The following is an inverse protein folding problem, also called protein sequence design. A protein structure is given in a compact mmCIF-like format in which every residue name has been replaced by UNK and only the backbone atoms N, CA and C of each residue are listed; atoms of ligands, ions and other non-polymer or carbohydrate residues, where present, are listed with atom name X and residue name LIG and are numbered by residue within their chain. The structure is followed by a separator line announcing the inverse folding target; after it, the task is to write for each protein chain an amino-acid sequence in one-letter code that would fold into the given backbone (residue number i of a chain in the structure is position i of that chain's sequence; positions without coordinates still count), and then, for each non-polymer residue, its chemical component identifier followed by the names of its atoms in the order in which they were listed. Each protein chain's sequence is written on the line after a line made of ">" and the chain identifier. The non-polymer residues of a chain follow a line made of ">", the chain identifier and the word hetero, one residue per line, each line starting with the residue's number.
data_IF_547144617042
#
_entry.id   IF_547144617042
#
_cell.length_a   1.000
_cell.length_b   1.000
_cell.length_c   1.000
_cell.angle_alpha   90.00
_cell.angle_beta   90.00
_cell.angle_gamma   90.00
#
_symmetry.space_group_name_H-M   'P 1'
#
loop_
_entity.id
_entity.type
_entity.pdbx_description
1 polymer ?
#
# COMPACT_ATOMS: atom_id res chain seq x y z
N UNK A 1 27.39 -30.93 2.69
CA UNK A 1 27.00 -29.49 3.63
C UNK A 1 26.22 -28.23 2.86
N UNK A 2 25.86 -28.40 1.48
CA UNK A 2 25.27 -26.99 0.29
C UNK A 2 23.81 -27.01 0.59
N UNK A 3 23.34 -28.32 0.57
CA UNK A 3 21.87 -28.54 0.52
C UNK A 3 21.62 -28.24 1.99
N UNK A 4 21.87 -27.71 2.94
CA UNK A 4 21.28 -27.42 3.91
C UNK A 4 21.60 -26.03 4.48
N UNK A 5 22.36 -25.47 3.93
CA UNK A 5 22.65 -24.05 4.05
C UNK A 5 21.89 -23.79 3.07
N UNK A 6 21.48 -23.92 1.84
CA UNK A 6 20.44 -23.56 1.21
C UNK A 6 18.80 -23.67 1.73
N UNK A 7 18.59 -24.95 2.19
CA UNK A 7 17.39 -24.85 2.79
C UNK A 7 16.85 -23.89 3.75
N UNK A 8 17.86 -23.16 4.78
CA UNK A 8 18.43 -22.67 6.12
C UNK A 8 18.16 -21.04 5.29
N UNK A 9 18.61 -20.72 4.05
CA UNK A 9 18.21 -19.61 3.47
C UNK A 9 16.75 -19.40 2.79
N UNK A 10 16.21 -20.59 2.27
CA UNK A 10 15.22 -20.88 1.84
C UNK A 10 14.09 -20.22 2.36
N UNK A 11 14.07 -21.16 3.88
CA UNK A 11 13.06 -21.09 5.43
C UNK A 11 13.26 -19.40 5.81
N UNK A 12 14.49 -18.91 5.98
CA UNK A 12 14.75 -17.58 6.53
C UNK A 12 14.18 -16.58 5.63
N UNK A 13 14.51 -16.58 3.95
CA UNK A 13 13.67 -15.75 3.80
C UNK A 13 12.41 -15.60 3.33
N UNK A 14 11.50 -17.31 3.40
CA UNK A 14 10.20 -17.31 3.24
C UNK A 14 9.54 -16.65 4.82
N UNK A 15 10.26 -16.55 5.69
CA UNK A 15 10.05 -15.96 7.24
C UNK A 15 10.22 -14.54 6.84
N UNK A 16 10.45 -13.91 6.15
CA UNK A 16 10.85 -12.00 5.85
C UNK A 16 10.06 -12.37 5.21
N UNK A 17 9.41 -13.07 3.69
CA UNK A 17 8.65 -12.43 2.71
C UNK A 17 6.97 -12.54 3.93
N UNK A 18 6.69 -13.04 4.55
CA UNK A 18 5.63 -13.91 5.53
C UNK A 18 5.84 -12.05 6.64
N UNK A 19 6.81 -11.84 7.04
CA UNK A 19 6.29 -10.84 7.79
C UNK A 19 6.70 -9.30 7.43
N UNK A 20 7.19 -9.40 5.31
CA UNK A 20 6.86 -7.87 5.30
C UNK A 20 4.97 -7.89 4.64
N UNK A 21 4.89 -9.05 4.56
CA UNK A 21 3.23 -9.42 4.01
C UNK A 21 2.31 -8.63 5.46
N UNK A 22 2.77 -9.26 6.46
CA UNK A 22 1.98 -9.07 7.57
C UNK A 22 2.04 -7.52 8.06
N UNK A 23 3.41 -7.20 7.69
CA UNK A 23 3.98 -5.38 8.37
C UNK A 23 2.74 -4.32 6.90
N UNK A 24 2.26 -5.31 5.63
CA UNK A 24 1.61 -3.87 5.11
C UNK A 24 0.03 -4.11 5.60
N UNK A 25 -0.51 -5.47 6.27
CA UNK A 25 -1.42 -5.45 6.79
C UNK A 25 -1.69 -4.51 8.19
N UNK A 26 -0.20 -4.50 8.78
CA UNK A 26 -0.45 -3.81 9.82
C UNK A 26 -0.13 -2.50 9.36
N UNK A 27 0.16 -1.87 8.35
CA UNK A 27 0.34 -0.14 7.80
C UNK A 27 -1.39 0.02 7.43
N UNK A 28 -2.27 -0.49 6.60
CA UNK A 28 -3.50 -0.44 6.61
C UNK A 28 -4.17 0.11 7.65
N UNK A 29 -4.14 -1.45 9.44
CA UNK A 29 -4.45 -0.76 10.51
C UNK A 29 -4.11 0.55 11.30
N UNK A 30 -3.19 0.80 11.14
CA UNK A 30 -2.66 2.11 11.74
C UNK A 30 -3.31 2.87 10.80
N UNK A 31 -3.01 3.37 9.64
CA UNK A 31 -4.04 4.20 8.49
C UNK A 31 -5.68 4.47 8.97
N UNK A 32 -6.49 3.03 8.58
CA UNK A 32 -8.09 3.47 9.55
C UNK A 32 -7.66 3.79 10.54
N UNK A 33 -6.66 3.53 12.07
CA UNK A 33 -7.19 4.08 13.59
C UNK A 33 -6.77 5.31 12.82
N UNK A 34 -5.31 6.02 12.36
CA UNK A 34 -5.39 7.76 12.08
C UNK A 34 -6.66 8.64 11.41
N UNK A 35 -7.20 7.99 10.58
CA UNK A 35 -8.34 7.83 9.76
C UNK A 35 -9.59 8.39 10.41
N UNK A 36 -9.76 7.13 11.42
CA UNK A 36 -11.05 7.36 12.39
C UNK A 36 -10.87 8.31 13.39
N UNK A 37 -9.31 8.47 13.89
CA UNK A 37 -9.09 9.49 15.22
C UNK A 37 -9.38 10.66 14.66
N UNK A 38 -8.73 11.19 13.63
CA UNK A 38 -9.04 12.25 12.63
C UNK A 38 -10.41 12.83 12.69
N UNK A 39 -11.05 12.03 11.81
CA UNK A 39 -12.98 12.20 11.98
C UNK A 39 -13.60 12.47 12.95
N UNK A 40 -13.34 11.70 14.31
CA UNK A 40 -13.69 11.62 15.54
C UNK A 40 -13.26 13.12 16.46
N UNK A 41 -12.18 13.29 15.97
CA UNK A 41 -11.59 14.75 15.97
C UNK A 41 -12.09 15.90 16.18
N UNK A 42 -12.19 16.00 14.04
CA UNK A 42 -13.36 17.11 13.67
C UNK A 42 -14.53 16.62 14.03
N UNK A 43 -15.21 16.06 14.08
CA UNK A 43 -16.75 15.61 14.74
C UNK A 43 -17.06 16.37 16.05
N UNK A 44 -15.93 15.84 16.93
CA UNK A 44 -15.58 16.57 18.75
C UNK A 44 -15.42 18.22 18.59
N UNK A 45 -14.67 18.83 17.51
CA UNK A 45 -14.33 20.14 17.30
C UNK A 45 -15.62 21.22 16.62
N UNK A 46 -16.74 20.00 15.94
CA UNK A 46 -17.66 20.98 15.33
C UNK A 46 -18.68 21.06 16.16
N UNK A 47 -18.08 21.72 17.06
CA UNK A 47 -19.47 22.41 18.18
C UNK A 47 -20.05 24.23 17.93
N UNK A 48 -21.58 23.86 17.35
CA UNK A 48 -22.60 24.73 17.23
C UNK A 48 -22.46 25.89 17.73
N UNK A 49 -22.12 27.46 17.79
CA UNK A 49 -22.28 28.49 18.20
C UNK A 49 -20.83 29.08 18.71
N UNK A 50 -19.69 28.15 18.41
CA UNK A 50 -18.25 29.23 19.28
C UNK A 50 -17.99 29.97 17.99
N UNK A 51 -17.66 31.50 18.09
CA UNK A 51 -16.77 32.58 17.20
C UNK A 51 -15.78 31.79 16.22
N UNK A 52 -16.53 32.47 14.97
CA UNK A 52 -15.59 31.29 13.77
C UNK A 52 -14.03 31.90 13.20
N UNK A 53 -13.75 32.66 14.22
CA UNK A 53 -12.58 33.37 14.03
C UNK A 53 -11.07 32.30 14.48
N UNK A 54 -11.37 31.71 15.68
CA UNK A 54 -10.50 30.44 16.00
C UNK A 54 -10.41 29.17 15.82
N UNK A 55 -11.41 28.81 15.09
CA UNK A 55 -11.39 27.27 14.78
C UNK A 55 -10.13 26.67 13.81
N UNK A 56 -9.46 25.48 14.90
CA UNK A 56 -8.45 24.73 14.57
C UNK A 56 -8.81 23.50 13.03
N UNK A 57 -10.41 23.65 13.47
CA UNK A 57 -10.93 22.29 12.11
C UNK A 57 -10.44 22.02 11.15
N UNK A 58 -10.23 23.05 10.42
CA UNK A 58 -9.50 23.46 9.01
C UNK A 58 -8.57 22.53 8.84
N UNK A 59 -7.38 22.76 9.74
CA UNK A 59 -5.97 22.35 9.87
C UNK A 59 -6.26 20.89 9.93
N UNK A 60 -7.00 20.05 10.33
CA UNK A 60 -7.06 18.73 10.42
C UNK A 60 -7.36 17.78 8.83
N UNK A 61 -7.84 18.89 8.09
CA UNK A 61 -7.88 18.91 6.45
C UNK A 61 -6.97 17.89 5.83
N UNK A 62 -5.62 18.58 6.24
CA UNK A 62 -4.64 18.30 6.05
C UNK A 62 -3.63 16.86 6.85
N UNK A 63 -4.19 16.53 7.80
CA UNK A 63 -4.13 15.08 8.74
C UNK A 63 -4.41 13.89 7.67
N UNK A 64 -5.44 13.89 6.67
CA UNK A 64 -6.43 13.24 5.59
C UNK A 64 -4.94 12.52 4.50
N UNK A 65 -4.44 13.87 4.06
CA UNK A 65 -3.50 13.80 3.00
C UNK A 65 -1.66 13.07 3.49
N UNK A 66 -1.44 13.75 4.86
CA UNK A 66 -0.20 13.07 5.66
C UNK A 66 -0.49 11.75 6.20
N UNK A 67 -1.50 11.04 6.46
CA UNK A 67 -1.87 10.04 6.33
C UNK A 67 -2.01 8.77 5.78
N UNK A 68 -2.43 9.58 4.10
CA UNK A 68 -2.38 9.01 3.15
C UNK A 68 -1.05 8.71 2.39
N UNK A 69 0.12 9.62 2.51
CA UNK A 69 1.13 10.20 2.31
C UNK A 69 1.81 8.67 3.03
N UNK A 70 1.51 8.58 4.24
CA UNK A 70 2.19 8.01 5.36
C UNK A 70 2.06 6.08 4.83
N UNK A 71 0.92 5.99 4.31
CA UNK A 71 0.18 4.57 4.37
C UNK A 71 0.95 4.52 2.39
N UNK A 72 1.60 5.66 1.37
CA UNK A 72 1.45 5.20 0.52
C UNK A 72 3.13 4.92 0.82
N UNK A 73 4.14 5.44 1.32
CA UNK A 73 5.56 4.67 2.15
C UNK A 73 5.47 3.58 2.43
N UNK A 74 4.72 3.34 3.64
CA UNK A 74 4.71 1.89 4.20
C UNK A 74 4.29 0.87 3.10
N UNK A 75 3.77 0.78 1.64
CA UNK A 75 3.14 -0.17 1.00
C UNK A 75 4.51 -0.25 0.10
N UNK A 76 4.71 0.89 -0.52
CA UNK A 76 6.28 1.33 -1.16
C UNK A 76 7.02 0.45 -0.68
N UNK A 77 7.48 0.76 0.47
CA UNK A 77 8.29 0.35 1.31
C UNK A 77 8.76 -1.94 1.22
N UNK A 78 7.28 -1.52 2.09
CA UNK A 78 6.70 -3.29 1.52
C UNK A 78 6.72 -4.59 0.78
N UNK A 79 6.43 -3.24 -0.29
CA UNK A 79 6.79 -3.90 -2.45
C UNK A 79 7.66 -4.11 -2.82
N UNK A 80 8.28 -3.31 -2.26
CA UNK A 80 9.93 -3.16 -2.93
C UNK A 80 10.92 -4.02 -1.79
N UNK A 81 10.95 -4.27 -0.75
CA UNK A 81 11.37 -5.03 0.33
C UNK A 81 10.76 -6.98 -0.08
N UNK A 82 9.67 -7.15 -0.82
CA UNK A 82 8.93 -8.02 -1.07
C UNK A 82 9.58 -9.14 -2.38
N UNK A 83 9.52 -7.57 -3.57
CA UNK A 83 10.22 -7.90 -4.42
C UNK A 83 11.54 -8.55 -4.77
N UNK A 84 12.21 -8.09 -4.08
CA UNK A 84 13.32 -8.54 -3.86
C UNK A 84 13.49 -10.09 -2.85
N UNK A 85 12.94 -9.99 -2.04
CA UNK A 85 13.00 -10.71 -1.37
C UNK A 85 12.40 -12.48 -2.54
N UNK A 86 11.34 -12.11 -3.25
CA UNK A 86 10.69 -13.38 -3.98
C UNK A 86 11.83 -13.35 -5.54
N UNK A 87 12.49 -12.68 -5.98
CA UNK A 87 14.22 -12.32 -6.78
C UNK A 87 14.85 -13.58 -5.98
N UNK A 88 15.28 -13.11 -5.18
CA UNK A 88 16.11 -13.88 -4.40
C UNK A 88 15.47 -15.75 -4.15
N UNK A 89 14.41 -15.84 -3.77
CA UNK A 89 13.90 -17.23 -3.64
C UNK A 89 13.39 -17.90 -4.67
N UNK A 90 13.72 -16.93 -5.98
CA UNK A 90 13.39 -17.60 -7.57
C UNK A 90 14.89 -18.34 -7.82
N UNK A 91 15.88 -17.31 -7.33
CA UNK A 91 16.99 -18.00 -7.69
C UNK A 91 17.52 -19.18 -6.84
N UNK A 92 17.17 -19.02 -5.97
CA UNK A 92 17.22 -20.39 -4.77
C UNK A 92 16.21 -21.63 -5.78
N UNK A 93 15.50 -21.17 -6.08
CA UNK A 93 14.65 -22.49 -6.57
C UNK A 93 14.93 -22.78 -7.55
N UNK A 94 15.72 -22.16 -8.68
CA UNK A 94 16.36 -22.23 -10.00
C UNK A 94 18.14 -23.03 -9.34
N UNK A 95 18.45 -23.34 -8.17
CA UNK A 95 19.60 -24.25 -8.10
C UNK A 95 19.80 -25.77 -8.30
N UNK A 96 20.46 -25.79 -8.97
CA UNK A 96 20.35 -27.44 -9.33
C UNK A 96 19.56 -28.20 -10.40
N UNK A 97 18.57 -27.20 -11.22
CA UNK A 97 17.45 -27.79 -12.15
C UNK A 97 16.57 -27.95 -11.03
N UNK A 98 16.23 -27.59 -9.70
CA UNK A 98 15.03 -28.07 -8.90
C UNK A 98 13.97 -27.82 -8.97
N UNK A 99 13.43 -26.32 -10.13
CA UNK A 99 12.41 -26.13 -10.19
C UNK A 99 11.86 -27.29 -11.76
N UNK A 100 12.65 -27.89 -12.31
CA UNK A 100 12.33 -28.58 -13.05
C UNK A 100 11.93 -30.01 -13.02
N UNK A 101 12.28 -30.36 -11.05
CA UNK A 101 11.66 -31.86 -10.68
C UNK A 101 10.57 -31.34 -9.83
N UNK A 102 10.38 -30.63 -8.96
CA UNK A 102 9.15 -30.04 -8.45
C UNK A 102 8.74 -28.58 -8.69
N UNK A 103 7.41 -28.56 -8.35
CA UNK A 103 6.62 -27.37 -8.57
C UNK A 103 7.64 -26.24 -7.84
N UNK A 104 7.01 -25.00 -8.17
CA UNK A 104 7.86 -24.51 -7.56
C UNK A 104 7.27 -22.62 -7.54
N UNK A 105 7.18 -21.89 -6.12
CA UNK A 105 5.88 -21.25 -6.15
C UNK A 105 6.67 -19.93 -6.90
N UNK A 106 7.44 -19.40 -6.76
CA UNK A 106 8.14 -18.12 -7.45
C UNK A 106 8.28 -18.50 -8.90
N UNK A 107 8.71 -19.52 -9.66
CA UNK A 107 8.76 -19.48 -10.87
C UNK A 107 7.72 -19.47 -11.84
N UNK A 108 6.76 -20.67 -11.67
CA UNK A 108 5.39 -20.98 -11.78
C UNK A 108 4.94 -19.94 -12.40
N UNK A 109 4.28 -19.56 -13.57
CA UNK A 109 3.15 -18.82 -13.38
C UNK A 109 1.96 -18.70 -12.62
N UNK A 110 1.26 -20.36 -12.65
CA UNK A 110 0.24 -20.75 -12.10
C UNK A 110 -0.22 -19.62 -10.67
N UNK A 111 1.22 -19.91 -10.35
CA UNK A 111 1.02 -19.64 -8.50
C UNK A 111 1.41 -18.21 -8.24
N UNK A 112 2.45 -17.81 -9.46
CA UNK A 112 2.64 -15.92 -9.43
C UNK A 112 1.67 -15.36 -9.77
N UNK A 113 0.48 -15.99 -10.44
CA UNK A 113 -0.41 -14.87 -11.25
C UNK A 113 -1.37 -14.87 -10.05
N UNK A 114 -1.66 -16.18 -9.27
CA UNK A 114 -2.69 -16.32 -8.62
C UNK A 114 -2.61 -15.50 -7.24
N UNK A 115 -0.67 -15.53 -6.59
CA UNK A 115 -0.93 -14.41 -5.39
C UNK A 115 -0.59 -12.82 -6.17
N UNK A 116 -0.19 -12.59 -7.32
CA UNK A 116 -0.56 -10.99 -7.67
C UNK A 116 -1.94 -10.44 -8.00
N UNK A 117 -2.66 -11.75 -7.92
CA UNK A 117 -4.13 -11.15 -8.08
C UNK A 117 -4.88 -10.94 -7.29
N UNK A 118 -4.24 -11.69 -5.87
CA UNK A 118 -4.46 -11.46 -4.44
C UNK A 118 -3.91 -9.97 -3.95
N UNK A 119 -2.93 -9.85 -3.88
CA UNK A 119 -2.33 -8.48 -3.94
C UNK A 119 -2.78 -7.09 -4.34
N UNK A 120 -3.23 -7.36 -5.60
CA UNK A 120 -3.99 -6.45 -6.00
C UNK A 120 -5.22 -5.96 -5.42
N UNK A 121 -6.02 -7.09 -4.31
CA UNK A 121 -7.23 -6.79 -3.28
C UNK A 121 -7.11 -6.22 -2.35
N UNK A 122 -5.44 -5.74 -2.31
CA UNK A 122 -5.14 -5.24 -0.71
C UNK A 122 -4.89 -3.51 -1.54
N UNK A 123 -3.90 -3.58 -2.54
CA UNK A 123 -3.94 -1.97 -3.35
C UNK A 123 -5.40 -1.44 -3.46
N UNK A 124 -6.53 -2.21 -3.85
CA UNK A 124 -7.90 -1.98 -4.16
C UNK A 124 -8.35 -1.34 -2.86
N UNK A 125 -8.40 -1.96 -2.20
CA UNK A 125 -8.78 -1.99 -0.57
C UNK A 125 -8.06 -0.70 -0.27
N UNK A 126 -7.30 -0.59 0.16
CA UNK A 126 -6.24 0.50 0.63
C UNK A 126 -6.91 2.15 -0.71
N UNK A 127 -6.70 1.91 -1.51
CA UNK A 127 -7.27 2.85 -2.79
C UNK A 127 -8.85 3.30 -2.40
N UNK A 128 -9.34 2.41 -1.79
CA UNK A 128 -11.23 2.52 -1.29
C UNK A 128 -11.20 3.36 -0.40
N UNK A 129 -10.39 3.05 0.73
CA UNK A 129 -10.45 3.73 2.13
C UNK A 129 -9.88 4.64 1.72
N UNK A 130 -8.86 5.27 1.49
CA UNK A 130 -7.89 6.53 1.12
C UNK A 130 -9.08 7.31 0.13
N UNK A 131 -9.54 7.05 -0.87
CA UNK A 131 -10.67 8.23 -1.47
C UNK A 131 -12.07 8.23 -0.50
N UNK A 132 -12.10 6.96 0.32
CA UNK A 132 -13.50 7.37 0.95
C UNK A 132 -13.01 8.22 2.46
N UNK A 133 -11.92 8.04 2.63
CA UNK A 133 -11.38 8.79 3.98
C UNK A 133 -11.15 10.28 3.92
N UNK A 134 -10.79 11.01 2.34
CA UNK A 134 -10.59 12.13 1.83
C UNK A 134 -12.31 12.55 2.08
N UNK A 135 -12.93 11.79 0.87
CA UNK A 135 -14.56 12.39 0.79
C UNK A 135 -14.96 12.79 2.39
N UNK A 136 -14.85 11.47 3.16
CA UNK A 136 -15.81 11.98 4.38
C UNK A 136 -15.25 13.41 5.16
N UNK A 137 -13.89 13.40 5.23
CA UNK A 137 -13.37 14.76 6.02
C UNK A 137 -13.85 15.52 5.59
N UNK A 138 -13.45 16.20 3.91
CA UNK A 138 -14.03 17.05 3.39
C UNK A 138 -15.59 17.29 3.69
N UNK A 139 -16.39 16.62 3.29
CA UNK A 139 -18.17 16.43 3.39
C UNK A 139 -18.11 17.00 5.54
N UNK A 140 -17.87 16.45 6.27
CA UNK A 140 -18.08 17.06 6.99
C UNK A 140 -17.00 18.69 7.59
N UNK A 141 -16.11 19.04 7.11
CA UNK A 141 -15.52 20.37 6.75
C UNK A 141 -16.38 20.62 6.67
N UNK A 142 -16.79 20.55 5.33
CA UNK A 142 -17.81 21.84 4.82
C UNK A 142 -19.33 21.93 5.49
N UNK A 143 -20.16 20.72 5.52
CA UNK A 143 -21.19 20.92 6.32
C UNK A 143 -21.04 21.60 7.82
N UNK A 144 -19.62 21.51 8.42
CA UNK A 144 -20.08 22.35 9.99
C UNK A 144 -19.42 23.41 9.22
N UNK A 145 -18.56 24.18 8.44
CA UNK A 145 -18.43 25.87 8.34
C UNK A 145 -18.81 25.63 6.92
N UNK A 146 -20.16 26.19 6.39
CA UNK A 146 -19.96 26.36 5.30
C UNK A 146 -20.03 28.04 4.99
N UNK A 147 -19.01 27.90 3.51
CA UNK A 147 -19.03 29.23 3.01
C UNK A 147 -17.41 29.75 3.80
N UNK A 148 -17.41 29.24 4.64
CA UNK A 148 -15.84 29.69 4.52
C UNK A 148 -14.33 28.99 3.97
N UNK A 149 -14.01 30.47 3.52
CA UNK A 149 -12.85 30.06 2.31
C UNK A 149 -11.54 29.39 2.22
N UNK A 150 -11.40 29.50 4.04
CA UNK A 150 -10.11 28.52 4.38
C UNK A 150 -10.50 26.78 4.04
N UNK A 151 -11.73 26.64 4.74
CA UNK A 151 -12.26 25.54 4.45
C UNK A 151 -12.39 25.06 3.09
N UNK A 152 -12.93 26.11 2.08
CA UNK A 152 -12.89 25.29 0.77
C UNK A 152 -11.64 25.11 0.08
N UNK A 153 -10.33 26.00 0.18
CA UNK A 153 -9.45 25.69 0.16
C UNK A 153 -8.49 24.65 0.27
N UNK A 154 -8.83 24.50 1.87
CA UNK A 154 -7.62 23.39 2.16
C UNK A 154 -9.04 22.06 1.85
N UNK A 155 -9.66 22.32 1.31
CA UNK A 155 -10.85 21.12 1.12
C UNK A 155 -10.14 20.62 -0.38
N UNK A 156 -10.20 21.55 -1.33
CA UNK A 156 -9.81 21.63 -2.42
C UNK A 156 -8.75 20.72 -2.75
N UNK A 157 -7.19 21.40 -1.83
CA UNK A 157 -5.75 20.73 -1.41
C UNK A 157 -5.96 19.38 -1.49
N UNK A 158 -7.06 19.18 -0.37
CA UNK A 158 -7.33 17.48 0.51
C UNK A 158 -7.80 16.79 -0.62
N UNK A 159 -8.49 17.67 -1.34
CA UNK A 159 -9.02 16.67 -2.77
C UNK A 159 -8.07 16.19 -3.40
N UNK A 160 -7.44 17.10 -4.19
CA UNK A 160 -6.18 16.76 -5.51
C UNK A 160 -5.33 16.10 -4.88
N UNK A 161 -4.73 16.11 -3.47
CA UNK A 161 -3.72 15.18 -2.64
C UNK A 161 -4.25 13.68 -2.70
N UNK A 162 -5.41 13.80 -2.43
CA UNK A 162 -6.35 12.25 -1.91
C UNK A 162 -6.53 11.75 -3.06
N UNK A 163 -6.62 12.79 -4.23
CA UNK A 163 -6.67 11.88 -5.95
C UNK A 163 -5.31 11.23 -6.28
N UNK A 164 -4.49 12.32 -5.94
CA UNK A 164 -2.98 11.99 -6.63
C UNK A 164 -2.48 10.81 -5.50
N UNK A 165 -3.23 10.48 -4.19
CA UNK A 165 -2.40 9.65 -3.31
C UNK A 165 -3.25 7.93 -3.85
N UNK A 166 -4.71 8.28 -3.99
CA UNK A 166 -5.16 7.20 -4.24
C UNK A 166 -4.73 6.62 -5.49
N UNK A 167 -4.32 7.79 -6.96
CA UNK A 167 -3.81 6.89 -8.17
C UNK A 167 -2.31 6.39 -7.79
N UNK A 168 -1.54 6.80 -6.91
CA UNK A 168 -0.58 6.40 -6.46
C UNK A 168 -0.58 4.94 -5.85
N UNK A 169 -1.52 5.04 -5.07
CA UNK A 169 -1.70 3.47 -4.42
C UNK A 169 -2.03 2.15 -5.72
N UNK A 170 -2.75 2.97 -6.69
CA UNK A 170 -3.05 1.88 -7.40
C UNK A 170 -1.84 1.60 -8.40
N UNK A 171 -0.93 2.68 -8.64
CA UNK A 171 0.30 2.79 -9.45
C UNK A 171 1.29 1.74 -8.74
N UNK A 172 1.50 1.63 -7.60
CA UNK A 172 2.47 0.84 -6.62
C UNK A 172 2.77 -0.24 -7.37
N UNK A 173 1.56 -1.36 -7.59
CA UNK A 173 1.69 -2.64 -8.40
C UNK A 173 2.13 -2.74 -9.64
N UNK A 174 2.63 -1.58 -10.17
CA UNK A 174 3.13 -1.40 -11.73
C UNK A 174 4.74 -1.78 -11.37
N UNK A 175 5.46 -1.30 -10.45
CA UNK A 175 6.50 -2.28 -10.42
C UNK A 175 6.70 -3.29 -9.50
N UNK A 176 6.09 -4.06 -10.47
CA UNK A 176 6.62 -5.52 -10.54
C UNK A 176 7.89 -6.05 -10.53
N UNK A 177 8.34 -7.25 -9.70
CA UNK A 177 9.33 -8.00 -10.18
C UNK A 177 8.92 -9.07 -11.30
N UNK A 178 8.94 -8.85 -12.47
CA UNK A 178 9.08 -9.53 -13.62
C UNK A 178 9.76 -10.80 -13.87
N UNK A 179 9.45 -12.12 -13.65
CA UNK A 179 10.25 -13.00 -14.04
C UNK A 179 10.68 -12.83 -15.07
N UNK A 180 12.13 -13.49 -14.98
CA UNK A 180 13.19 -13.86 -16.42
C UNK A 180 12.41 -14.40 -17.31
N UNK A 181 12.30 -13.61 -18.37
CA UNK A 181 11.80 -14.18 -19.67
C UNK A 181 12.57 -15.38 -20.48
N UNK A 182 12.52 -16.04 -20.43
CA UNK A 182 13.65 -17.36 -20.77
C UNK A 182 13.06 -17.54 -21.82
N UNK A 183 13.38 -16.58 -23.48
CA UNK A 183 12.51 -16.47 -24.23
C UNK A 183 13.74 -15.72 -25.61
N UNK A 184 14.79 -15.61 -25.12
CA UNK A 184 15.89 -15.74 -26.50
C UNK A 184 17.05 -16.93 -26.33
N UNK A 185 17.08 -18.02 -26.08
CA UNK A 185 18.41 -18.75 -26.66
C UNK A 185 18.00 -19.78 -27.49
N UNK A 186 17.03 -20.03 -28.29
CA UNK A 186 17.23 -21.32 -29.00
C UNK A 186 16.31 -20.93 -30.29
N UNK A 187 17.57 -20.55 -31.63
CA UNK A 187 17.28 -20.33 -33.17
C UNK A 187 17.95 -19.37 -33.65
N UNK A 188 19.41 -19.95 -33.75
CA UNK A 188 20.46 -19.49 -35.22
C UNK A 188 21.44 -20.48 -34.60
N UNK A 189 21.46 -21.17 -35.04
CA UNK A 189 22.03 -22.37 -35.57
C UNK A 189 22.80 -21.91 -37.26
#
# INVERSE_FOLDING_TARGET
>A
MSIVDANYRFIAAAQEANARIAQRQQAIAIYVTIVLSLIAAMVALSRPGTDHSDSSMPWLLLGFPLASLCLVFLNFKSEAALANIRRFLSELEQLGQAHERLPSFNTDARWVETANRARRYHDFASAALTAGAHAIGIAVAVKTNPGNPLVITLGTVTAIAGTLLTAALLLVPRWRYQPPTEMTRITSS
#
